data_IF_629301601078
#
_entry.id   IF_629301601078
#
_cell.length_a   1.000
_cell.length_b   1.000
_cell.length_c   1.000
_cell.angle_alpha   90.00
_cell.angle_beta   90.00
_cell.angle_gamma   90.00
#
_symmetry.space_group_name_H-M   'P 1'
#
loop_
_entity.id
_entity.type
_entity.pdbx_description
1 polymer ?
#
# COMPACT_ATOMS: atom_id res chain seq x y z
N UNK A 1 -8.17 -43.63 -74.02
CA UNK A 1 -8.84 -44.57 -72.90
C UNK A 1 -7.57 -44.64 -71.49
N UNK A 2 -8.09 -43.14 -70.80
CA UNK A 2 -7.40 -42.86 -69.22
C UNK A 2 -8.14 -43.25 -68.29
N UNK A 3 -7.69 -44.01 -67.56
CA UNK A 3 -8.20 -44.65 -66.27
C UNK A 3 -8.14 -43.52 -65.37
N UNK A 4 -9.01 -42.84 -64.95
CA UNK A 4 -9.54 -42.47 -63.49
C UNK A 4 -9.82 -42.71 -62.45
N UNK A 5 -8.39 -42.79 -61.98
CA UNK A 5 -8.33 -43.48 -60.39
C UNK A 5 -9.22 -42.42 -59.41
N UNK A 6 -10.20 -42.94 -58.71
CA UNK A 6 -10.99 -42.57 -57.93
C UNK A 6 -10.47 -42.01 -56.68
N UNK A 7 -9.28 -40.76 -56.63
CA UNK A 7 -8.89 -40.92 -55.60
C UNK A 7 -10.12 -40.38 -54.55
N UNK A 8 -10.07 -40.89 -53.63
CA UNK A 8 -10.93 -40.40 -51.82
C UNK A 8 -10.62 -39.61 -51.70
N UNK A 9 -11.27 -38.45 -52.15
CA UNK A 9 -10.21 -36.55 -51.34
C UNK A 9 -10.71 -37.05 -49.67
N UNK A 10 -11.79 -37.69 -49.13
CA UNK A 10 -12.04 -37.91 -47.77
C UNK A 10 -10.99 -38.21 -46.88
N UNK A 11 -10.43 -39.55 -47.30
CA UNK A 11 -9.44 -40.18 -46.61
C UNK A 11 -8.11 -39.31 -46.12
N UNK A 12 -7.60 -38.41 -47.03
CA UNK A 12 -6.55 -37.66 -47.00
C UNK A 12 -6.98 -36.54 -46.09
N UNK A 13 -8.42 -36.02 -45.90
CA UNK A 13 -8.68 -34.33 -45.19
C UNK A 13 -9.01 -34.75 -43.85
N UNK A 14 -10.01 -35.84 -43.84
CA UNK A 14 -10.69 -36.20 -42.61
C UNK A 14 -9.75 -36.12 -41.35
N UNK A 15 -9.04 -36.78 -41.26
CA UNK A 15 -7.62 -36.39 -40.17
C UNK A 15 -7.86 -35.44 -39.85
N UNK A 16 -6.99 -34.37 -40.60
CA UNK A 16 -7.23 -32.68 -40.46
C UNK A 16 -8.28 -32.18 -39.77
N UNK A 17 -9.14 -32.20 -39.76
CA UNK A 17 -10.51 -31.79 -39.69
C UNK A 17 -10.44 -32.51 -37.67
N UNK A 18 -10.39 -33.76 -37.69
CA UNK A 18 -10.63 -34.13 -36.01
C UNK A 18 -9.42 -33.78 -35.19
N UNK A 19 -8.03 -33.14 -35.63
CA UNK A 19 -7.25 -32.29 -35.13
C UNK A 19 -7.48 -31.00 -35.16
N UNK A 20 -7.76 -30.50 -35.58
CA UNK A 20 -8.55 -28.86 -35.57
C UNK A 20 -9.65 -29.02 -34.54
N UNK A 21 -10.64 -29.54 -34.68
CA UNK A 21 -11.83 -29.75 -33.92
C UNK A 21 -11.29 -30.22 -32.20
N UNK A 22 -9.91 -31.27 -32.04
CA UNK A 22 -9.61 -31.43 -30.97
C UNK A 22 -9.00 -30.33 -30.50
N UNK A 23 -7.97 -29.63 -31.09
CA UNK A 23 -7.42 -28.13 -30.88
C UNK A 23 -8.60 -27.14 -30.55
N UNK A 24 -9.63 -26.81 -30.87
CA UNK A 24 -10.75 -26.36 -30.91
C UNK A 24 -11.31 -26.20 -28.90
N UNK A 25 -11.56 -27.97 -29.02
CA UNK A 25 -11.93 -28.19 -27.54
C UNK A 25 -11.30 -27.89 -26.63
N UNK A 26 -9.68 -28.41 -26.70
CA UNK A 26 -8.66 -27.86 -25.96
C UNK A 26 -8.81 -26.25 -25.49
N UNK A 27 -8.75 -25.74 -26.68
CA UNK A 27 -9.00 -23.77 -26.24
C UNK A 27 -10.69 -23.84 -25.85
N UNK A 28 -11.40 -24.45 -25.85
CA UNK A 28 -12.36 -24.09 -25.08
C UNK A 28 -12.25 -24.33 -23.29
N UNK A 29 -11.52 -25.31 -23.24
CA UNK A 29 -11.19 -25.92 -22.00
C UNK A 29 -10.39 -25.08 -21.07
N UNK A 30 -9.06 -24.94 -21.94
CA UNK A 30 -8.17 -23.37 -21.82
C UNK A 30 -8.45 -22.39 -21.29
N UNK A 31 -9.48 -22.15 -22.00
CA UNK A 31 -9.98 -20.60 -21.94
C UNK A 31 -11.34 -20.35 -20.92
N UNK A 32 -11.94 -21.49 -20.57
CA UNK A 32 -12.33 -21.85 -18.82
C UNK A 32 -11.60 -22.13 -17.77
N UNK A 33 -10.77 -22.59 -18.17
CA UNK A 33 -9.37 -22.71 -16.98
C UNK A 33 -8.52 -20.99 -16.93
N UNK A 34 -8.70 -20.18 -17.66
CA UNK A 34 -7.79 -18.92 -17.64
C UNK A 34 -9.07 -17.65 -16.95
N UNK A 35 -10.03 -18.27 -17.43
CA UNK A 35 -11.22 -17.49 -16.67
C UNK A 35 -11.56 -17.47 -15.64
N UNK A 36 -10.62 -18.38 -14.56
CA UNK A 36 -11.29 -18.09 -13.39
C UNK A 36 -10.11 -17.23 -12.42
N UNK A 37 -9.72 -16.39 -12.84
CA UNK A 37 -8.80 -14.86 -12.19
C UNK A 37 -9.77 -14.19 -12.24
N UNK A 38 -11.04 -14.16 -11.96
CA UNK A 38 -12.19 -13.13 -11.67
C UNK A 38 -12.04 -12.20 -10.53
N UNK A 39 -12.05 -13.39 -9.57
CA UNK A 39 -12.32 -13.08 -8.00
C UNK A 39 -11.39 -11.86 -7.53
N UNK A 40 -10.39 -11.74 -8.05
CA UNK A 40 -9.59 -10.28 -7.91
C UNK A 40 -10.30 -9.08 -7.80
N UNK A 41 -11.06 -8.90 -8.86
CA UNK A 41 -11.50 -7.40 -9.31
C UNK A 41 -12.91 -6.93 -8.29
N UNK A 42 -13.60 -8.03 -7.71
CA UNK A 42 -14.45 -7.50 -6.51
C UNK A 42 -13.58 -7.59 -4.98
N UNK A 43 -12.60 -8.31 -4.79
CA UNK A 43 -12.09 -7.89 -3.56
C UNK A 43 -11.12 -6.96 -3.92
N UNK A 44 -10.70 -6.37 -4.68
CA UNK A 44 -10.07 -4.92 -4.47
C UNK A 44 -10.93 -4.24 -4.51
N UNK A 45 -12.11 -4.29 -5.33
CA UNK A 45 -12.95 -2.93 -5.25
C UNK A 45 -13.78 -2.71 -3.49
N UNK A 46 -14.46 -3.96 -3.03
CA UNK A 46 -14.47 -3.70 -1.81
C UNK A 46 -13.85 -3.16 -0.81
N UNK A 47 -12.06 -3.75 -1.09
CA UNK A 47 -10.95 -3.05 0.04
C UNK A 47 -10.78 -1.72 -0.68
N UNK A 48 -10.81 -1.13 -1.77
CA UNK A 48 -10.97 0.23 -2.32
C UNK A 48 -11.86 1.08 -1.52
N UNK A 49 -13.09 0.62 -1.60
CA UNK A 49 -14.32 1.43 -0.89
C UNK A 49 -13.86 1.50 1.10
N UNK A 50 -13.35 0.60 1.17
CA UNK A 50 -13.01 0.51 2.33
C UNK A 50 -11.80 1.81 2.84
N UNK A 51 -11.25 1.26 2.09
CA UNK A 51 -10.03 2.53 2.06
C UNK A 51 -10.38 3.97 1.62
N UNK A 52 -11.35 4.11 0.88
CA UNK A 52 -11.82 5.37 0.79
C UNK A 52 -12.90 5.93 1.83
N UNK A 53 -13.44 5.20 2.71
CA UNK A 53 -14.09 5.33 3.83
C UNK A 53 -13.26 5.40 5.06
N UNK A 54 -12.09 5.09 4.88
CA UNK A 54 -11.04 5.37 6.03
C UNK A 54 -10.04 6.02 5.94
N UNK A 55 -10.11 7.17 4.72
CA UNK A 55 -9.28 7.58 4.12
C UNK A 55 -10.46 9.32 4.15
N UNK A 56 -10.88 9.32 4.50
CA UNK A 56 -12.24 10.09 4.64
C UNK A 56 -12.00 10.63 6.13
N UNK A 57 -11.03 10.00 6.72
CA UNK A 57 -10.95 10.58 8.29
C UNK A 57 -9.50 11.34 8.84
N UNK A 58 -8.60 12.05 7.67
CA UNK A 58 -7.52 12.60 7.72
C UNK A 58 -7.65 13.81 8.47
N UNK A 59 -7.58 14.34 9.18
CA UNK A 59 -7.31 15.82 9.58
C UNK A 59 -7.04 16.72 8.81
N UNK A 60 -7.91 17.70 9.25
CA UNK A 60 -6.85 18.78 8.12
C UNK A 60 -6.01 19.06 8.95
N UNK A 61 -4.97 19.71 8.12
CA UNK A 61 -3.38 20.28 8.61
C UNK A 61 -2.38 19.24 8.88
N UNK A 62 -2.44 17.75 8.31
CA UNK A 62 -1.64 17.10 8.18
C UNK A 62 -0.65 17.28 6.97
N UNK A 63 0.85 17.20 7.36
CA UNK A 63 1.87 17.11 6.12
C UNK A 63 2.26 15.41 6.03
N UNK A 64 2.72 14.82 4.59
CA UNK A 64 2.72 13.63 4.25
C UNK A 64 3.85 13.99 3.94
N UNK A 65 4.74 12.85 4.25
CA UNK A 65 6.08 12.73 3.37
C UNK A 65 6.14 11.52 2.35
N UNK A 66 6.86 11.52 1.29
CA UNK A 66 7.29 10.35 -0.08
C UNK A 66 7.28 8.87 0.95
N UNK A 67 7.82 9.12 1.98
CA UNK A 67 8.06 7.92 2.91
C UNK A 67 7.05 7.20 3.98
N UNK A 68 5.47 7.63 3.85
CA UNK A 68 4.61 7.16 4.16
C UNK A 68 4.48 7.34 5.79
N UNK A 69 5.20 8.82 6.15
CA UNK A 69 5.07 9.32 7.41
C UNK A 69 4.28 10.25 7.13
N UNK A 70 3.22 10.61 8.09
CA UNK A 70 2.44 12.06 8.55
C UNK A 70 3.16 12.51 9.78
N UNK A 71 2.65 13.95 9.85
CA UNK A 71 3.19 15.11 10.43
C UNK A 71 2.06 16.15 10.81
N UNK A 72 1.25 16.24 12.04
CA UNK A 72 0.59 17.30 12.49
C UNK A 72 0.71 18.02 13.55
N UNK A 73 1.21 19.05 13.34
CA UNK A 73 1.41 20.10 14.58
C UNK A 73 -0.14 20.18 15.53
N UNK A 74 0.08 20.03 16.71
CA UNK A 74 -0.64 20.11 17.73
C UNK A 74 -0.11 21.80 18.26
N UNK A 75 -1.80 22.33 18.78
CA UNK A 75 -1.77 23.86 19.27
C UNK A 75 -0.64 23.63 20.39
N UNK A 76 -0.21 23.18 21.01
CA UNK A 76 0.66 22.71 22.05
C UNK A 76 2.02 23.23 21.61
N UNK A 77 2.56 22.89 20.31
CA UNK A 77 3.37 23.34 19.68
C UNK A 77 4.09 22.40 19.31
N UNK A 78 4.03 20.87 19.85
CA UNK A 78 4.39 19.77 19.80
C UNK A 78 4.02 19.31 18.22
N UNK A 79 4.58 18.56 17.69
CA UNK A 79 4.61 17.90 15.97
C UNK A 79 4.36 16.24 16.41
N UNK A 80 2.89 15.44 16.45
CA UNK A 80 3.00 14.40 16.11
C UNK A 80 3.51 13.92 14.88
N UNK A 81 3.73 12.96 14.66
CA UNK A 81 4.82 11.88 13.81
C UNK A 81 4.22 10.76 13.85
N UNK A 82 3.76 10.18 12.28
CA UNK A 82 3.02 8.42 12.62
C UNK A 82 3.07 7.80 11.01
N UNK A 83 2.81 7.01 11.06
CA UNK A 83 2.77 6.13 9.61
C UNK A 83 0.89 6.26 8.77
N UNK A 84 1.26 6.62 7.93
CA UNK A 84 -0.03 6.66 6.82
C UNK A 84 -0.71 5.05 7.03
N UNK A 85 -2.26 5.39 6.76
CA UNK A 85 -2.95 4.03 6.54
C UNK A 85 -2.54 3.26 5.44
N UNK A 86 -1.78 3.57 4.30
CA UNK A 86 -1.71 2.82 3.12
C UNK A 86 -0.48 1.86 3.71
N UNK A 87 0.19 2.31 4.50
CA UNK A 87 1.31 1.48 4.56
C UNK A 87 0.76 0.00 5.32
N UNK A 88 -0.13 0.11 6.20
CA UNK A 88 -0.41 -0.45 7.00
C UNK A 88 -1.30 -1.61 6.46
N UNK A 89 -2.14 -1.02 5.42
CA UNK A 89 -3.45 -2.34 4.90
C UNK A 89 -2.16 -3.58 3.46
N UNK A 90 -1.02 -2.69 3.31
CA UNK A 90 0.13 -3.39 2.41
C UNK A 90 0.84 -4.12 3.65
N UNK A 91 1.25 -3.93 4.74
CA UNK A 91 1.83 -4.72 5.50
C UNK A 91 1.44 -5.32 6.72
N UNK A 92 0.00 -5.65 6.92
CA UNK A 92 -0.49 -6.35 7.82
C UNK A 92 -0.46 -5.99 9.31
N UNK A 93 0.29 -6.94 9.86
CA UNK A 93 0.31 -6.89 11.12
C UNK A 93 1.82 -6.68 11.50
N UNK A 94 2.12 -5.35 12.04
CA UNK A 94 3.39 -4.93 12.14
C UNK A 94 3.76 -5.31 13.60
N UNK A 95 5.09 -5.41 13.77
CA UNK A 95 5.81 -5.05 15.55
C UNK A 95 6.83 -4.07 14.97
N UNK A 96 6.73 -3.15 15.76
CA UNK A 96 7.82 -1.94 16.45
C UNK A 96 9.14 -2.64 16.78
N UNK A 97 10.41 -1.85 16.82
CA UNK A 97 11.65 -2.28 16.89
C UNK A 97 12.56 -1.07 17.32
N UNK A 98 13.43 -0.89 18.01
CA UNK A 98 14.45 0.27 17.97
C UNK A 98 13.58 1.79 18.14
N UNK A 99 12.63 1.68 19.18
CA UNK A 99 12.00 3.10 19.50
C UNK A 99 13.41 4.10 20.33
N UNK A 100 12.84 5.36 19.89
CA UNK A 100 13.98 6.66 20.71
C UNK A 100 13.26 6.81 22.25
N UNK A 101 14.00 7.57 22.67
CA UNK A 101 13.86 8.13 23.99
C UNK A 101 13.55 9.32 24.27
N UNK A 102 12.49 9.60 25.13
CA UNK A 102 12.34 10.81 25.25
C UNK A 102 13.63 11.81 25.51
N UNK A 103 13.56 13.24 25.02
CA UNK A 103 15.27 13.56 24.99
C UNK A 103 16.26 13.62 24.04
N UNK A 104 16.09 12.92 23.18
CA UNK A 104 16.93 12.33 22.38
C UNK A 104 16.41 13.55 21.13
N UNK A 105 17.38 14.24 20.18
CA UNK A 105 17.42 15.06 19.33
C UNK A 105 17.32 14.42 18.09
N UNK A 106 17.10 14.79 17.02
CA UNK A 106 16.48 14.00 15.56
C UNK A 106 16.52 14.87 15.16
N UNK A 107 17.34 14.84 13.29
CA UNK A 107 17.02 15.89 12.47
C UNK A 107 16.51 15.05 11.47
N UNK A 108 15.63 16.06 10.53
CA UNK A 108 15.07 15.09 9.40
C UNK A 108 15.85 14.84 8.44
N UNK A 109 15.46 12.85 8.25
CA UNK A 109 16.24 12.13 7.50
C UNK A 109 16.37 11.22 8.44
N UNK A 110 16.90 11.30 9.86
CA UNK A 110 17.42 10.88 10.83
C UNK A 110 16.77 8.84 10.78
N UNK A 111 17.06 8.09 11.72
CA UNK A 111 16.36 7.25 11.96
C UNK A 111 15.13 7.03 12.96
N UNK A 112 13.81 7.04 12.56
CA UNK A 112 13.15 7.14 14.12
C UNK A 112 12.50 5.95 14.80
N UNK A 113 12.45 4.62 13.93
CA UNK A 113 12.09 3.43 14.09
C UNK A 113 12.14 2.46 13.37
N UNK A 114 12.20 1.30 13.45
CA UNK A 114 12.01 -0.03 12.33
C UNK A 114 10.98 -0.76 12.91
N UNK A 115 10.33 -0.70 11.41
CA UNK A 115 9.03 -1.36 11.73
C UNK A 115 9.68 -3.27 10.97
N UNK A 116 9.00 -4.44 11.82
CA UNK A 116 9.09 -5.58 11.11
C UNK A 116 7.95 -6.20 10.80
N UNK A 117 7.49 -6.71 9.42
CA UNK A 117 6.82 -7.66 9.36
C UNK A 117 7.27 -9.13 8.44
N UNK A 118 6.97 -10.35 9.52
CA UNK A 118 7.46 -11.32 9.34
C UNK A 118 8.70 -10.95 9.20
N UNK A 119 9.70 -11.16 7.52
CA UNK A 119 10.55 -11.56 7.15
C UNK A 119 11.08 -10.15 6.70
N UNK A 120 10.52 -9.16 6.80
CA UNK A 120 10.74 -7.26 6.21
C UNK A 120 10.70 -6.64 7.25
N UNK A 121 12.03 -6.01 6.98
CA UNK A 121 11.78 -4.75 7.64
C UNK A 121 11.92 -3.43 6.80
N UNK A 122 11.48 -2.36 7.21
CA UNK A 122 10.85 -1.35 6.74
C UNK A 122 11.49 -0.16 8.02
N UNK A 123 12.23 0.58 7.69
CA UNK A 123 12.74 1.89 8.10
C UNK A 123 12.37 3.24 8.38
N UNK A 124 12.01 3.78 9.21
CA UNK A 124 11.34 5.18 9.05
C UNK A 124 12.27 6.51 9.37
N UNK A 125 11.85 7.19 8.65
CA UNK A 125 12.69 8.46 8.92
C UNK A 125 11.77 9.83 9.22
N UNK A 126 12.67 10.74 9.94
CA UNK A 126 11.83 11.36 10.83
C UNK A 126 11.66 12.74 9.74
N UNK A 127 10.55 13.07 9.65
CA UNK A 127 9.99 14.04 8.53
C UNK A 127 10.38 15.28 8.91
N UNK A 128 10.64 15.66 10.12
CA UNK A 128 11.40 16.93 11.35
C UNK A 128 12.56 16.72 11.67
N UNK A 129 13.33 17.57 12.05
CA UNK A 129 14.13 18.25 13.09
C UNK A 129 13.20 18.99 14.39
N UNK A 130 13.88 18.19 15.33
CA UNK A 130 13.34 18.51 16.78
C UNK A 130 14.22 18.22 17.84
N UNK A 131 13.63 17.79 19.02
CA UNK A 131 13.34 16.73 19.80
C UNK A 131 12.54 15.93 20.58
N UNK A 132 12.57 14.98 20.61
CA UNK A 132 11.45 14.12 20.98
C UNK A 132 10.81 14.27 22.50
N UNK A 133 9.81 14.54 22.67
CA UNK A 133 9.08 15.02 23.38
C UNK A 133 8.33 13.58 24.40
N UNK A 134 7.47 12.52 23.47
CA UNK A 134 7.25 11.56 23.86
C UNK A 134 6.76 10.83 22.94
N UNK A 135 7.00 9.08 23.05
CA UNK A 135 7.18 8.09 22.45
C UNK A 135 5.89 7.32 22.94
N UNK A 136 5.31 6.95 21.70
CA UNK A 136 3.62 5.96 22.01
C UNK A 136 4.09 5.00 22.54
N UNK A 137 4.17 3.87 23.50
CA UNK A 137 4.97 2.82 23.66
C UNK A 137 3.99 2.03 24.05
N UNK A 138 2.18 2.75 23.50
CA UNK A 138 1.32 1.29 23.46
C UNK A 138 1.47 0.87 22.30
N UNK A 139 1.67 1.07 21.45
CA UNK A 139 2.54 0.68 20.24
C UNK A 139 2.97 -0.75 19.92
N UNK A 140 3.77 -1.01 21.10
CA UNK A 140 4.75 -2.19 21.98
C UNK A 140 3.56 -3.22 22.25
N UNK A 141 2.41 -3.10 22.84
CA UNK A 141 1.53 -3.98 23.32
C UNK A 141 0.42 -4.29 22.30
N UNK A 142 -0.02 -2.82 21.77
CA UNK A 142 -1.10 -3.22 20.74
C UNK A 142 -1.09 -2.53 19.67
N UNK A 143 -0.37 -2.66 18.65
CA UNK A 143 0.30 -2.38 17.85
C UNK A 143 -1.39 -2.13 16.24
N UNK A 144 -3.01 -2.69 16.83
CA UNK A 144 -3.64 -2.55 16.11
C UNK A 144 -4.01 -1.50 15.92
N UNK A 145 -4.00 -0.51 17.10
CA UNK A 145 -4.27 1.06 16.85
C UNK A 145 -3.99 1.80 16.12
N UNK A 146 -2.94 1.71 15.09
CA UNK A 146 -2.48 2.21 14.00
C UNK A 146 -3.40 1.83 12.98
N UNK A 147 -3.99 0.50 12.84
CA UNK A 147 -4.96 0.90 11.66
C UNK A 147 -6.45 0.85 11.86
N UNK A 148 -7.08 0.82 13.67
CA UNK A 148 -8.15 1.14 13.60
C UNK A 148 -8.14 3.29 14.00
N UNK A 149 -6.89 3.74 13.99
CA UNK A 149 -7.08 5.06 14.42
C UNK A 149 -5.31 5.93 14.09
N UNK A 150 -5.64 5.87 12.82
CA UNK A 150 -3.81 5.95 12.18
C UNK A 150 -3.24 7.46 13.10
N UNK A 151 -4.08 8.09 12.59
CA UNK A 151 -4.27 9.85 13.08
C UNK A 151 -4.18 10.55 14.40
N UNK A 152 -4.96 9.93 15.11
CA UNK A 152 -5.16 10.49 16.32
C UNK A 152 -4.57 9.71 17.74
N UNK A 153 -4.80 8.21 17.69
CA UNK A 153 -3.92 7.36 18.58
C UNK A 153 -2.81 6.73 18.20
N UNK A 154 -2.80 6.46 16.85
CA UNK A 154 -1.69 5.77 15.82
C UNK A 154 -0.67 6.70 15.34
N UNK A 155 -0.38 7.90 16.63
CA UNK A 155 1.07 8.27 16.77
C UNK A 155 2.21 7.36 16.77
N UNK A 156 3.22 7.86 16.86
CA UNK A 156 4.40 7.05 17.12
C UNK A 156 5.58 8.52 18.07
N UNK A 157 5.50 9.11 17.54
CA UNK A 157 6.33 10.12 18.67
C UNK A 157 5.42 11.52 18.43
N UNK A 158 5.74 12.50 19.66
CA UNK A 158 5.74 13.64 20.03
C UNK A 158 7.07 14.39 19.84
N UNK A 159 7.39 15.25 18.57
CA UNK A 159 8.43 15.79 18.71
C UNK A 159 8.81 17.44 18.73
N UNK A 160 9.35 18.10 19.79
CA UNK A 160 9.45 19.63 19.85
C UNK A 160 9.62 20.12 18.69
N UNK A 161 9.56 20.73 17.43
CA UNK A 161 10.11 20.65 16.16
C UNK A 161 11.26 22.05 15.88
N UNK A 162 12.67 22.28 15.69
CA UNK A 162 13.16 23.37 15.81
C UNK A 162 13.28 23.77 14.88
N UNK A 163 12.51 23.90 13.19
CA UNK A 163 12.57 23.91 12.12
C UNK A 163 11.21 23.78 11.23
N UNK A 164 10.02 24.13 11.98
CA UNK A 164 8.88 23.50 11.41
C UNK A 164 8.29 24.49 10.02
N UNK A 165 8.52 25.49 9.78
CA UNK A 165 8.35 26.15 8.51
C UNK A 165 9.03 25.64 7.56
N UNK A 166 10.07 25.99 7.64
CA UNK A 166 11.16 25.54 6.77
C UNK A 166 10.90 24.20 6.28
N UNK A 167 10.76 23.24 7.15
CA UNK A 167 10.84 21.75 6.48
C UNK A 167 9.85 21.27 5.82
N UNK A 168 8.61 21.55 6.51
CA UNK A 168 7.10 21.35 5.92
C UNK A 168 6.51 21.96 4.62
N UNK A 169 7.20 22.78 4.31
CA UNK A 169 7.03 23.49 2.91
C UNK A 169 7.42 22.24 1.92
N UNK A 170 8.63 21.67 2.32
CA UNK A 170 8.93 20.33 1.13
C UNK A 170 7.59 19.03 1.24
N UNK A 171 6.62 19.34 2.22
CA UNK A 171 5.79 17.81 2.64
C UNK A 171 4.38 18.23 1.93
N UNK A 172 3.39 17.06 1.36
CA UNK A 172 2.24 17.75 0.84
C UNK A 172 0.99 17.69 1.80
N UNK A 173 0.36 18.96 1.61
CA UNK A 173 -0.50 18.95 2.28
C UNK A 173 -1.83 17.82 1.85
N UNK A 174 -2.30 17.51 2.54
CA UNK A 174 -3.56 15.99 2.80
C UNK A 174 -4.54 16.35 1.73
N UNK A 175 -4.61 17.88 1.07
CA UNK A 175 -5.49 18.24 0.25
C UNK A 175 -5.31 17.92 -1.31
N UNK A 176 -3.94 18.00 -1.11
CA UNK A 176 -3.09 17.39 -2.52
C UNK A 176 -2.71 15.84 -2.98
N UNK A 177 -2.56 15.06 -2.16
CA UNK A 177 -2.66 14.33 -1.72
C UNK A 177 -3.62 13.12 -2.30
N UNK A 178 -4.75 13.89 -2.01
CA UNK A 178 -5.82 13.06 -2.58
C UNK A 178 -6.19 13.22 -3.73
N UNK A 179 -5.94 14.65 -4.76
CA UNK A 179 -5.51 14.35 -6.47
C UNK A 179 -4.11 13.29 -6.78
N UNK A 180 -2.93 13.22 -6.25
CA UNK A 180 -2.30 12.37 -7.12
C UNK A 180 -2.78 10.95 -6.70
N UNK A 181 -3.25 10.66 -5.82
CA UNK A 181 -4.13 9.20 -5.85
C UNK A 181 -5.12 8.78 -7.16
N UNK A 182 -6.31 10.12 -7.52
CA UNK A 182 -6.70 9.79 -8.64
C UNK A 182 -6.34 10.24 -10.48
N UNK A 183 -4.53 10.58 -9.87
CA UNK A 183 -4.19 10.12 -11.16
C UNK A 183 -3.70 9.01 -11.68
N UNK A 184 -3.57 8.19 -10.85
CA UNK A 184 -2.48 7.31 -10.88
C UNK A 184 -3.38 5.80 -11.17
N UNK A 185 -4.62 6.17 -11.40
CA UNK A 185 -6.02 5.00 -11.35
C UNK A 185 -6.59 5.20 -13.45
#
# INVERSE_FOLDING_TARGET
MENFSKVDIFETKGAEYLFIIGYLLVLLVVWKLLGRQTKTKDQIHEALRSLSANVLRVPQGLFFNKIHTWTHLEESGLAKVGLDDFLQYLIGKIRFTNFKYPGEIINKGDLLAEIVQDKKRLRLYSPISGEIFNTNLTLLKNPEVLSEDPYQKGWIYKIKPTKWVEETNSCYIAEDAIKLDKKRI
#
